data_IF_838007674815
#
_entry.id   IF_838007674815
#
_cell.length_a   1.000
_cell.length_b   1.000
_cell.length_c   1.000
_cell.angle_alpha   90.00
_cell.angle_beta   90.00
_cell.angle_gamma   90.00
#
_symmetry.space_group_name_H-M   'P 1'
#
loop_
_entity.id
_entity.type
_entity.pdbx_description
1 polymer ?
#
# COMPACT_ATOMS: atom_id res chain seq x y z
N UNK A 1 27.12 8.13 -55.49
CA UNK A 1 28.47 8.00 -54.48
C UNK A 1 27.65 8.63 -52.42
N UNK A 2 27.25 6.89 -52.26
CA UNK A 2 26.13 7.17 -51.23
C UNK A 2 26.91 6.93 -49.87
N UNK A 3 27.22 7.84 -49.56
CA UNK A 3 27.65 7.68 -47.86
C UNK A 3 26.89 8.13 -46.28
N UNK A 4 26.88 6.34 -46.00
CA UNK A 4 26.13 6.26 -44.83
C UNK A 4 26.48 6.91 -43.85
N UNK A 5 25.39 7.79 -43.20
CA UNK A 5 25.52 8.32 -42.03
C UNK A 5 25.20 7.26 -41.27
N UNK A 6 26.21 7.06 -40.36
CA UNK A 6 26.15 5.90 -39.13
C UNK A 6 25.49 6.46 -38.02
N UNK A 7 24.46 5.71 -37.19
CA UNK A 7 23.47 6.10 -36.07
C UNK A 7 24.62 6.37 -35.02
N UNK A 8 24.62 7.79 -34.33
CA UNK A 8 25.34 7.86 -33.58
C UNK A 8 24.32 7.27 -32.19
N UNK A 9 25.28 6.11 -32.19
CA UNK A 9 24.03 5.54 -30.75
C UNK A 9 25.01 6.35 -29.63
N UNK A 10 23.78 7.23 -28.33
CA UNK A 10 24.72 8.20 -27.68
C UNK A 10 23.81 7.37 -26.55
N UNK A 11 25.19 6.67 -25.97
CA UNK A 11 25.12 5.80 -24.91
C UNK A 11 25.05 7.00 -23.51
N UNK A 12 23.61 6.42 -23.12
CA UNK A 12 23.30 7.49 -22.13
C UNK A 12 24.83 7.90 -21.02
N UNK A 13 24.59 8.96 -20.80
CA UNK A 13 25.65 9.26 -19.64
C UNK A 13 25.23 8.88 -18.24
N UNK A 14 26.49 8.65 -17.29
CA UNK A 14 26.17 8.23 -16.17
C UNK A 14 24.89 9.02 -15.06
N UNK A 15 25.38 10.77 -15.86
CA UNK A 15 24.59 11.84 -14.95
C UNK A 15 22.97 11.47 -15.21
N UNK A 16 23.10 10.95 -16.69
CA UNK A 16 21.23 10.55 -17.58
C UNK A 16 20.66 9.35 -16.89
N UNK A 17 21.79 8.52 -16.35
CA UNK A 17 21.17 7.62 -15.53
C UNK A 17 20.59 7.31 -13.87
N UNK A 18 21.73 7.99 -13.82
CA UNK A 18 21.32 8.50 -12.21
C UNK A 18 19.95 9.67 -12.22
N UNK A 19 20.07 10.71 -12.77
CA UNK A 19 18.89 11.37 -12.65
C UNK A 19 17.72 10.40 -13.05
N UNK A 20 17.54 9.43 -13.91
CA UNK A 20 16.43 9.18 -14.45
C UNK A 20 15.67 8.17 -12.73
N UNK A 21 17.05 6.91 -12.88
CA UNK A 21 16.61 6.16 -11.22
C UNK A 21 16.08 7.25 -10.61
N UNK A 22 16.90 7.99 -9.99
CA UNK A 22 15.72 9.59 -8.80
C UNK A 22 14.68 10.02 -9.31
N UNK A 23 14.49 10.14 -10.40
CA UNK A 23 13.06 10.34 -10.82
C UNK A 23 12.09 9.38 -10.76
N UNK A 24 12.46 8.27 -11.54
CA UNK A 24 11.45 7.09 -10.93
C UNK A 24 11.75 6.71 -9.16
N UNK A 25 11.98 6.76 -8.33
CA UNK A 25 12.53 6.96 -7.32
C UNK A 25 11.05 8.12 -6.39
N UNK A 26 11.31 9.11 -6.97
CA UNK A 26 10.69 9.89 -6.57
C UNK A 26 9.18 9.52 -6.82
N UNK A 27 9.05 9.45 -8.46
CA UNK A 27 7.80 8.84 -8.50
C UNK A 27 7.07 7.48 -7.64
N UNK A 28 7.87 7.03 -7.77
CA UNK A 28 7.28 5.84 -6.37
C UNK A 28 6.94 6.11 -4.97
N UNK A 29 7.44 6.80 -4.53
CA UNK A 29 7.45 7.29 -3.35
C UNK A 29 5.82 8.21 -3.32
N UNK A 30 6.06 9.02 -4.16
CA UNK A 30 5.32 10.16 -4.37
C UNK A 30 3.41 8.83 -4.71
N UNK A 31 3.63 8.22 -5.35
CA UNK A 31 2.48 6.88 -5.75
C UNK A 31 2.32 6.58 -4.10
N UNK A 32 3.08 5.76 -3.66
CA UNK A 32 2.95 5.09 -2.54
C UNK A 32 2.23 5.92 -1.34
N UNK A 33 2.65 7.38 -1.09
CA UNK A 33 2.05 8.24 -0.50
C UNK A 33 0.47 8.45 -0.76
N UNK A 34 0.21 8.68 -2.04
CA UNK A 34 -1.37 7.85 -2.68
C UNK A 34 -1.72 7.58 -2.11
N UNK A 35 -1.47 6.12 -1.86
CA UNK A 35 -1.80 4.40 -2.23
C UNK A 35 -2.42 5.06 -0.20
N UNK A 36 -1.17 5.21 0.34
CA UNK A 36 -1.21 5.08 1.84
C UNK A 36 -2.30 6.11 2.38
N UNK A 37 -2.22 7.11 1.77
CA UNK A 37 -3.92 8.25 2.43
C UNK A 37 -5.12 7.23 2.08
N UNK A 38 -5.17 6.50 0.89
CA UNK A 38 -6.22 5.91 0.64
C UNK A 38 -6.51 4.95 1.47
N UNK A 39 -5.68 4.09 1.70
CA UNK A 39 -6.30 2.91 2.55
C UNK A 39 -6.43 3.53 4.03
N UNK A 40 -5.69 4.79 4.11
CA UNK A 40 -5.84 5.22 5.87
C UNK A 40 -7.33 5.87 5.57
N UNK A 41 -8.07 6.29 4.65
CA UNK A 41 -9.37 7.20 4.25
C UNK A 41 -10.46 5.48 4.23
N UNK A 42 -9.90 4.54 3.93
CA UNK A 42 -11.06 3.51 3.48
C UNK A 42 -10.75 2.67 5.05
N UNK A 43 -10.20 2.35 5.40
CA UNK A 43 -9.98 2.37 7.11
C UNK A 43 -10.92 3.38 8.12
N UNK A 44 -10.59 4.11 8.22
CA UNK A 44 -11.29 5.19 9.29
C UNK A 44 -12.93 4.89 8.48
N UNK A 45 -12.91 5.09 7.33
CA UNK A 45 -14.65 5.03 6.70
C UNK A 45 -15.46 3.50 7.29
N UNK A 46 -14.22 2.80 7.16
CA UNK A 46 -14.82 1.13 7.54
C UNK A 46 -15.19 1.29 9.28
N UNK A 47 -14.26 1.54 9.92
CA UNK A 47 -14.14 1.69 11.27
C UNK A 47 -15.34 1.98 11.56
N UNK A 48 -15.66 3.32 11.45
CA UNK A 48 -16.72 4.56 11.41
C UNK A 48 -17.96 3.75 10.97
N UNK A 49 -18.49 2.90 9.80
CA UNK A 49 -19.33 2.30 9.68
C UNK A 49 -20.03 1.02 10.47
N UNK A 50 -18.68 0.34 10.91
CA UNK A 50 -18.88 -0.46 11.86
C UNK A 50 -19.36 -0.34 13.18
N UNK A 51 -18.85 1.03 13.61
CA UNK A 51 -18.87 1.67 14.81
C UNK A 51 -20.22 1.92 14.64
N UNK A 52 -21.02 2.89 13.63
CA UNK A 52 -22.07 2.92 13.62
C UNK A 52 -22.94 1.74 14.04
N UNK A 53 -22.56 1.08 13.54
CA UNK A 53 -23.51 -0.69 13.26
C UNK A 53 -23.54 -0.91 14.81
N UNK A 54 -22.30 -0.79 15.21
CA UNK A 54 -22.43 -1.39 16.90
C UNK A 54 -23.14 -0.86 17.73
N UNK A 55 -23.22 0.34 17.73
CA UNK A 55 -23.97 1.34 18.40
C UNK A 55 -25.42 1.15 18.02
N UNK A 56 -26.22 1.13 17.37
CA UNK A 56 -27.21 0.46 16.68
C UNK A 56 -27.96 -1.17 17.31
N UNK A 57 -27.00 -1.92 17.25
CA UNK A 57 -27.11 -3.30 18.15
C UNK A 57 -27.20 -2.81 19.80
N UNK A 58 -26.33 -2.14 20.03
CA UNK A 58 -26.22 -1.41 22.10
C UNK A 58 -27.83 -1.02 22.09
N UNK A 59 -27.79 -0.10 21.48
CA UNK A 59 -28.88 0.85 21.74
C UNK A 59 -30.32 0.03 21.31
N UNK A 60 -31.07 -0.96 20.45
CA UNK A 60 -31.58 -1.67 20.46
C UNK A 60 -32.09 -3.30 21.25
N UNK A 61 -30.73 -3.22 21.88
CA UNK A 61 -30.59 -4.57 23.19
C UNK A 61 -31.58 -4.19 23.60
N UNK A 62 -32.74 -5.62 23.72
CA UNK A 62 -33.59 -5.39 25.15
C UNK A 62 -33.12 -6.11 26.08
N UNK A 63 -32.02 -6.53 26.09
CA UNK A 63 -31.54 -7.35 27.53
C UNK A 63 -30.15 -7.46 27.35
N UNK A 64 -29.49 -7.89 29.10
CA UNK A 64 -27.56 -8.10 29.17
C UNK A 64 -27.19 -8.75 28.25
N UNK A 65 -27.78 -10.04 27.82
CA UNK A 65 -27.39 -11.03 26.61
C UNK A 65 -27.45 -10.20 25.25
N UNK A 66 -28.36 -9.32 24.72
CA UNK A 66 -27.64 -8.58 23.32
C UNK A 66 -26.91 -7.64 24.10
N UNK A 67 -26.92 -7.14 24.54
CA UNK A 67 -25.62 -6.69 24.81
C UNK A 67 -24.25 -6.83 25.21
N UNK A 68 -24.62 -8.23 25.85
CA UNK A 68 -23.04 -8.87 25.54
C UNK A 68 -22.66 -9.17 24.17
N UNK A 69 -23.74 -9.77 23.50
CA UNK A 69 -23.71 -10.01 21.90
C UNK A 69 -22.68 -8.92 21.36
N UNK A 70 -23.44 -7.91 21.35
CA UNK A 70 -22.83 -6.42 20.10
C UNK A 70 -21.95 -6.00 21.15
N UNK A 71 -21.29 -6.26 22.05
CA UNK A 71 -19.94 -5.95 22.37
C UNK A 71 -18.93 -7.35 22.23
N UNK A 72 -19.60 -7.93 21.96
CA UNK A 72 -18.64 -9.27 21.76
C UNK A 72 -18.54 -8.91 20.09
N UNK A 73 -19.45 -9.06 19.51
CA UNK A 73 -19.08 -8.49 17.95
C UNK A 73 -18.59 -7.66 17.79
N UNK A 74 -18.60 -6.43 17.90
CA UNK A 74 -17.52 -5.28 18.21
C UNK A 74 -16.19 -5.95 18.30
N UNK A 75 -16.04 -5.98 19.47
CA UNK A 75 -14.79 -7.02 19.86
C UNK A 75 -13.93 -7.24 18.63
N UNK A 76 -14.37 -8.53 18.08
CA UNK A 76 -13.99 -9.08 17.25
C UNK A 76 -14.03 -8.14 15.81
N UNK A 77 -15.00 -7.79 15.92
CA UNK A 77 -14.83 -6.69 14.22
C UNK A 77 -13.41 -6.06 14.10
N UNK A 78 -13.43 -5.30 15.66
CA UNK A 78 -12.44 -4.70 15.65
C UNK A 78 -11.11 -4.97 15.36
N UNK A 79 -10.58 -6.26 16.09
CA UNK A 79 -9.56 -6.85 15.60
C UNK A 79 -9.59 -6.94 14.60
N UNK A 80 -10.38 -7.87 13.65
CA UNK A 80 -10.14 -8.10 12.39
C UNK A 80 -9.62 -6.39 11.44
N UNK A 81 -10.43 -5.55 11.76
CA UNK A 81 -10.55 -4.55 11.04
C UNK A 81 -9.36 -3.86 11.30
N UNK A 82 -8.35 -3.69 12.36
CA UNK A 82 -6.95 -3.70 12.89
C UNK A 82 -5.93 -4.51 12.37
N UNK A 83 -6.23 -5.70 11.87
CA UNK A 83 -5.02 -6.80 11.21
C UNK A 83 -4.95 -6.46 10.15
N UNK A 84 -6.69 -6.83 9.43
CA UNK A 84 -6.48 -6.23 7.90
C UNK A 84 -5.79 -4.83 7.74
N UNK A 85 -5.88 -3.90 7.91
CA UNK A 85 -5.42 -2.41 8.36
C UNK A 85 -4.15 -2.58 8.26
N UNK A 86 -3.26 -3.01 9.27
CA UNK A 86 -2.01 -3.21 9.55
C UNK A 86 -1.33 -3.86 8.21
N UNK A 87 -1.75 -5.15 8.11
CA UNK A 87 -1.43 -6.21 6.59
C UNK A 87 -1.46 -5.16 5.66
N UNK A 88 -2.29 -4.34 5.16
CA UNK A 88 -2.61 -3.53 3.95
C UNK A 88 -1.21 -2.64 4.28
N UNK A 89 -1.19 -1.62 5.30
CA UNK A 89 -0.20 -1.19 5.40
C UNK A 89 1.77 -1.95 5.36
N UNK A 90 1.50 -2.72 5.51
CA UNK A 90 2.57 -3.10 5.76
C UNK A 90 3.10 -3.72 4.01
N UNK A 91 1.83 -4.15 3.58
CA UNK A 91 2.13 -4.35 1.69
C UNK A 91 2.68 -3.34 1.22
N UNK A 92 2.00 -2.13 1.43
CA UNK A 92 2.87 -0.49 0.75
C UNK A 92 3.72 -0.22 1.53
N UNK A 93 4.17 -0.69 2.23
CA UNK A 93 5.75 -0.34 2.55
C UNK A 93 6.99 -1.46 2.25
N UNK A 94 6.16 -2.70 2.31
CA UNK A 94 7.42 -3.52 1.31
C UNK A 94 7.19 -3.44 -0.10
N UNK A 95 5.96 -2.73 -0.87
CA UNK A 95 6.18 -2.64 -2.18
C UNK A 95 7.15 -1.10 -2.41
N UNK A 96 7.01 -0.24 -1.66
CA UNK A 96 8.05 1.00 -1.84
C UNK A 96 9.61 0.28 -1.63
N UNK A 97 9.99 -0.22 -0.87
CA UNK A 97 10.91 -1.05 -0.53
C UNK A 97 11.34 -1.84 -2.03
N UNK A 98 10.83 -2.69 -2.31
CA UNK A 98 10.29 -3.33 -3.68
C UNK A 98 10.91 -2.63 -5.47
N UNK A 99 10.53 -1.32 -5.07
CA UNK A 99 10.53 -0.19 -6.30
C UNK A 99 11.57 0.18 -6.03
N UNK A 100 12.36 0.39 -4.83
CA UNK A 100 13.73 1.18 -4.08
C UNK A 100 15.14 -0.04 -4.66
N UNK A 101 14.85 -0.89 -4.84
CA UNK A 101 15.67 -1.69 -5.16
C UNK A 101 16.20 -2.13 -6.35
N UNK A 102 17.20 -1.58 -7.03
CA UNK A 102 17.36 -1.73 -8.68
C UNK A 102 17.18 -3.21 -9.80
N UNK A 103 16.44 -2.77 -10.80
CA UNK A 103 16.55 -4.25 -11.06
C UNK A 103 17.40 -5.24 -11.39
N UNK A 104 18.37 -5.15 -11.30
CA UNK A 104 19.41 -6.32 -10.77
C UNK A 104 19.40 -6.83 -9.42
N UNK A 105 18.66 -6.51 -8.57
CA UNK A 105 18.62 -7.20 -6.93
C UNK A 105 17.42 -7.48 -7.77
N UNK A 106 16.04 -6.99 -7.97
CA UNK A 106 15.16 -7.68 -8.34
C UNK A 106 14.76 -9.07 -8.85
N UNK A 107 16.32 -9.15 -9.66
CA UNK A 107 15.98 -11.02 -10.52
C UNK A 107 16.80 -11.83 -9.75
N UNK A 108 17.72 -11.19 -8.46
CA UNK A 108 17.94 -12.30 -7.41
C UNK A 108 17.54 -12.95 -6.58
N UNK A 109 16.18 -11.70 -6.26
CA UNK A 109 15.60 -11.95 -5.43
C UNK A 109 14.35 -13.00 -5.79
N UNK A 110 13.99 -12.91 -6.85
CA UNK A 110 13.00 -14.38 -7.81
C UNK A 110 13.82 -15.68 -7.79
N UNK A 111 14.59 -15.77 -7.89
CA UNK A 111 15.58 -17.02 -7.79
C UNK A 111 15.96 -17.50 -6.35
N UNK A 112 15.81 -17.26 -5.26
CA UNK A 112 15.94 -17.16 -4.18
C UNK A 112 14.94 -18.27 -3.24
N UNK A 113 13.52 -17.88 -3.96
CA UNK A 113 12.19 -18.54 -3.18
C UNK A 113 11.82 -19.67 -4.24
#
# INVERSE_FOLDING_TARGET
MTTMTSPTTTTPSISDAAMASTTDALQSLMSTYGDCRQEIAHFVDLRLAHNLDSWTALTTARDVTGIMRAQQEWGMQTAADYFNGTARFAQLFTSLTLAGVSPGAQHSIRHIV
#
